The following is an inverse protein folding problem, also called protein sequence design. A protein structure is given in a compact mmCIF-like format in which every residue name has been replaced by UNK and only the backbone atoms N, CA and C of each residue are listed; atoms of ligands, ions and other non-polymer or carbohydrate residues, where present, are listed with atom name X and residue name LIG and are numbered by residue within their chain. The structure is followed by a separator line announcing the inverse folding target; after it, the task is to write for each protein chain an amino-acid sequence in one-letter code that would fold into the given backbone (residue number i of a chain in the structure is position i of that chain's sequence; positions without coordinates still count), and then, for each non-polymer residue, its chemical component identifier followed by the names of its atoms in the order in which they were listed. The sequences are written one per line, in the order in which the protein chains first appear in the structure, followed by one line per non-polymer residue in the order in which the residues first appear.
data_IF_361140852166
#
_entry.id   IF_361140852166
#
_cell.length_a   1.000
_cell.length_b   1.000
_cell.length_c   1.000
_cell.angle_alpha   90.00
_cell.angle_beta   90.00
_cell.angle_gamma   90.00
#
_symmetry.space_group_name_H-M   'P 1'
#
loop_
_entity.id
_entity.type
_entity.pdbx_description
1 polymer ?
#
# COMPACT_ATOMS: atom_id res chain seq x y z
N UNK A 1 -8.98 -45.37 -16.46
CA UNK A 1 -8.11 -45.07 -15.45
C UNK A 1 -8.89 -45.43 -14.54
N UNK A 2 -8.34 -46.00 -13.45
CA UNK A 2 -8.90 -47.02 -12.34
C UNK A 2 -9.36 -45.46 -11.02
N UNK A 3 -10.06 -46.55 -10.15
CA UNK A 3 -10.02 -45.37 -8.86
C UNK A 3 -9.57 -45.06 -8.30
N UNK A 4 -8.44 -45.75 -8.02
CA UNK A 4 -7.48 -45.20 -7.39
C UNK A 4 -6.75 -44.14 -8.15
N UNK A 5 -6.20 -44.16 -9.27
CA UNK A 5 -5.91 -43.31 -10.41
C UNK A 5 -6.46 -42.03 -9.79
N UNK A 6 -7.75 -42.08 -10.10
CA UNK A 6 -8.66 -41.02 -9.74
C UNK A 6 -8.77 -39.98 -8.76
N UNK A 7 -8.71 -40.90 -7.48
CA UNK A 7 -7.85 -40.35 -6.25
C UNK A 7 -6.60 -39.55 -6.01
N UNK A 8 -5.26 -39.88 -6.69
CA UNK A 8 -4.09 -40.11 -6.77
C UNK A 8 -3.96 -38.16 -7.75
N UNK A 9 -4.58 -38.49 -8.75
CA UNK A 9 -4.82 -37.58 -9.55
C UNK A 9 -5.54 -36.21 -9.04
N UNK A 10 -6.75 -36.41 -8.29
CA UNK A 10 -7.70 -34.97 -7.18
C UNK A 10 -6.49 -34.96 -6.53
N UNK A 11 -6.16 -35.78 -5.73
CA UNK A 11 -4.78 -35.20 -4.24
C UNK A 11 -3.60 -34.57 -5.26
N UNK A 12 -3.20 -34.61 -6.31
CA UNK A 12 -1.83 -33.95 -7.17
C UNK A 12 -2.44 -32.33 -7.25
N UNK A 13 -3.56 -32.39 -7.50
CA UNK A 13 -4.18 -30.94 -7.69
C UNK A 13 -4.01 -30.02 -6.32
N UNK A 14 -3.21 -29.76 -6.03
CA UNK A 14 -2.72 -27.92 -5.18
C UNK A 14 -4.46 -27.50 -5.42
N UNK A 15 -5.26 -27.87 -4.19
CA UNK A 15 -5.48 -26.72 -4.03
C UNK A 15 -5.43 -25.47 -3.64
N UNK A 16 -5.22 -24.09 -4.46
CA UNK A 16 -5.40 -22.85 -4.29
C UNK A 16 -5.80 -22.28 -3.25
N UNK A 17 -5.07 -22.20 -1.97
CA UNK A 17 -5.82 -21.22 -1.02
C UNK A 17 -6.39 -20.19 -1.41
N UNK A 18 -7.36 -19.58 -0.18
CA UNK A 18 -8.10 -18.57 -1.15
C UNK A 18 -7.24 -16.86 -1.32
N UNK A 19 -7.12 -16.10 -1.75
CA UNK A 19 -6.41 -14.94 -1.86
C UNK A 19 -6.02 -14.02 -0.31
N UNK A 20 -5.04 -14.80 0.53
CA UNK A 20 -4.62 -13.77 1.62
C UNK A 20 -4.34 -12.27 0.80
N UNK A 21 -5.76 -11.36 1.29
CA UNK A 21 -5.71 -9.97 0.95
C UNK A 21 -4.79 -9.48 2.15
N UNK A 22 -3.38 -9.76 2.65
CA UNK A 22 -2.77 -9.52 3.48
C UNK A 22 -2.17 -7.89 3.39
N UNK A 23 -1.93 -7.57 2.17
CA UNK A 23 -1.40 -6.05 1.97
C UNK A 23 -2.60 -4.62 2.64
N UNK A 24 -4.12 -5.55 1.68
CA UNK A 24 -5.39 -4.58 2.14
C UNK A 24 -5.25 -4.87 3.62
N UNK A 25 -5.49 -6.02 4.05
CA UNK A 25 -5.75 -6.35 6.48
C UNK A 25 -4.55 -5.44 6.72
N UNK A 26 -3.46 -5.35 6.32
CA UNK A 26 -2.03 -4.85 6.84
C UNK A 26 -2.49 -3.18 6.96
N UNK A 27 -2.54 -2.51 5.78
CA UNK A 27 -3.07 -1.68 5.75
C UNK A 27 -4.69 -0.75 6.01
N UNK A 28 -5.41 -1.52 6.03
CA UNK A 28 -6.72 -1.27 6.99
C UNK A 28 -6.40 -1.32 8.38
N UNK A 29 -5.05 -2.02 9.15
CA UNK A 29 -4.78 -1.79 10.13
C UNK A 29 -4.38 -0.85 10.89
N UNK A 30 -3.30 -0.33 9.82
CA UNK A 30 -2.43 0.97 10.12
C UNK A 30 -3.51 2.07 9.88
N UNK A 31 -4.37 2.25 8.93
CA UNK A 31 -5.16 3.42 9.33
C UNK A 31 -5.98 3.32 10.02
N UNK A 32 -6.71 1.92 10.97
CA UNK A 32 -7.21 2.36 11.89
C UNK A 32 -6.78 2.40 12.93
N UNK A 33 -5.47 2.12 13.28
CA UNK A 33 -4.63 1.99 14.64
C UNK A 33 -4.02 3.86 14.43
N UNK A 34 -3.81 4.38 13.56
CA UNK A 34 -3.48 5.69 13.12
C UNK A 34 -4.52 7.03 13.67
N UNK A 35 -5.90 6.36 13.02
CA UNK A 35 -7.35 7.36 13.71
C UNK A 35 -7.57 7.45 14.93
N UNK A 36 -7.26 6.41 15.84
CA UNK A 36 -7.20 5.98 17.07
C UNK A 36 -6.10 6.67 17.60
N UNK A 37 -4.47 6.83 17.93
CA UNK A 37 -3.58 7.60 18.24
C UNK A 37 -3.62 9.05 17.78
N UNK A 38 -3.67 9.29 16.62
CA UNK A 38 -4.14 10.98 16.16
C UNK A 38 -5.22 11.39 15.74
N UNK A 39 -5.86 11.21 16.57
CA UNK A 39 -7.64 11.77 15.98
C UNK A 39 -7.69 12.88 15.45
N UNK A 40 -6.80 14.19 16.32
CA UNK A 40 -6.74 15.23 15.51
C UNK A 40 -6.07 15.40 14.10
N UNK A 41 -5.41 14.22 13.49
CA UNK A 41 -4.92 13.87 12.15
C UNK A 41 -5.32 13.43 11.16
N UNK A 42 -6.92 12.38 11.71
CA UNK A 42 -7.53 11.22 11.26
C UNK A 42 -7.43 12.00 9.59
N UNK A 43 -7.79 12.66 9.63
CA UNK A 43 -8.25 13.33 7.49
C UNK A 43 -7.16 13.91 7.43
N UNK A 44 -5.36 14.06 7.62
CA UNK A 44 -4.40 14.32 6.77
C UNK A 44 -3.38 12.75 6.54
N UNK A 45 -4.22 12.20 6.98
CA UNK A 45 -3.75 10.75 6.44
C UNK A 45 -4.99 9.66 5.86
N UNK A 46 -4.57 9.47 4.39
CA UNK A 46 -5.25 9.18 3.63
C UNK A 46 -4.94 7.98 2.29
N UNK A 47 -5.64 7.44 1.94
CA UNK A 47 -5.67 6.00 1.13
C UNK A 47 -5.75 6.41 -0.78
N UNK A 48 -4.79 6.69 -1.15
CA UNK A 48 -4.67 6.78 -2.36
C UNK A 48 -5.10 5.72 -3.41
N UNK A 49 -6.74 5.39 -3.64
CA UNK A 49 -6.97 4.17 -4.23
C UNK A 49 -6.54 3.79 -6.01
N UNK A 50 -5.09 3.93 -6.29
CA UNK A 50 -4.96 4.46 -7.92
C UNK A 50 -4.67 2.63 -8.06
N UNK A 51 -4.27 1.59 -7.39
CA UNK A 51 -4.38 0.26 -7.60
C UNK A 51 -5.72 -0.64 -7.67
N UNK A 52 -6.70 -0.18 -7.97
CA UNK A 52 -7.99 -0.83 -7.92
C UNK A 52 -8.13 -1.23 -9.42
N UNK A 53 -8.65 -2.21 -9.50
CA UNK A 53 -9.03 -2.87 -10.63
C UNK A 53 -10.26 -1.86 -11.09
N UNK A 54 -10.72 -1.38 -12.48
CA UNK A 54 -11.37 -0.62 -13.39
C UNK A 54 -11.71 -0.83 -14.77
N UNK A 55 -12.32 -0.81 -14.92
CA UNK A 55 -12.99 -1.15 -16.80
C UNK A 55 -11.51 0.09 -18.06
N UNK A 56 -11.93 -0.72 -18.78
CA UNK A 56 -10.90 0.15 -19.63
C UNK A 56 -11.34 1.59 -19.93
N UNK A 57 -12.77 2.00 -19.93
CA UNK A 57 -13.12 3.52 -19.77
C UNK A 57 -13.15 4.09 -18.83
N UNK A 58 -13.11 3.60 -17.48
CA UNK A 58 -13.25 4.57 -16.35
C UNK A 58 -11.37 4.47 -16.14
N UNK A 59 -10.55 3.64 -16.46
CA UNK A 59 -9.50 3.61 -16.24
C UNK A 59 -8.70 5.02 -16.79
N UNK A 60 -9.05 5.32 -18.65
CA UNK A 60 -8.83 5.85 -19.57
C UNK A 60 -9.47 7.37 -18.90
N UNK A 61 -10.34 7.66 -18.68
CA UNK A 61 -11.14 8.94 -18.10
C UNK A 61 -10.13 9.43 -16.46
N UNK A 62 -10.03 8.08 -15.67
CA UNK A 62 -9.37 8.62 -14.32
C UNK A 62 -7.78 9.08 -14.59
N UNK A 63 -7.28 8.59 -15.54
CA UNK A 63 -5.67 9.12 -16.32
C UNK A 63 -6.26 10.52 -16.86
N UNK A 64 -7.01 11.02 -17.68
CA UNK A 64 -7.09 12.48 -18.35
C UNK A 64 -7.38 13.24 -17.05
N UNK A 65 -8.21 12.68 -15.95
CA UNK A 65 -8.54 13.44 -14.37
C UNK A 65 -6.87 13.14 -13.36
N UNK A 66 -6.12 12.89 -13.93
CA UNK A 66 -4.33 13.00 -13.61
C UNK A 66 -3.96 11.75 -12.73
N UNK A 67 -4.88 10.77 -12.94
CA UNK A 67 -4.97 9.82 -11.69
C UNK A 67 -3.38 8.70 -12.50
N UNK A 68 -2.62 8.84 -11.62
CA UNK A 68 -0.73 8.26 -11.84
C UNK A 68 -0.56 7.42 -11.47
N UNK A 69 0.10 6.50 -12.53
CA UNK A 69 0.74 5.23 -11.75
C UNK A 69 1.48 5.25 -10.95
N UNK A 70 1.51 4.17 -9.86
CA UNK A 70 3.12 4.28 -9.20
C UNK A 70 3.17 4.92 -7.78
N UNK A 71 1.98 5.57 -7.84
CA UNK A 71 1.52 6.51 -6.49
C UNK A 71 1.24 5.87 -5.15
N UNK A 72 2.02 5.88 -4.09
CA UNK A 72 2.01 5.31 -2.86
C UNK A 72 0.76 4.93 -2.26
N UNK A 73 0.55 3.93 -1.55
CA UNK A 73 -0.59 3.58 -0.91
C UNK A 73 -1.24 4.88 0.07
N UNK A 74 -0.87 5.05 0.78
CA UNK A 74 -0.93 6.05 1.61
C UNK A 74 -0.11 7.58 1.57
N UNK A 75 -1.17 8.71 2.12
CA UNK A 75 0.08 9.78 2.04
C UNK A 75 -0.27 10.81 3.59
N UNK A 76 0.19 10.73 4.08
CA UNK A 76 0.07 12.18 5.47
C UNK A 76 0.70 13.17 5.19
N UNK A 77 -0.35 13.70 4.53
CA UNK A 77 -0.08 15.58 4.33
C UNK A 77 0.36 16.28 5.32
N UNK A 78 1.33 15.79 6.36
CA UNK A 78 1.68 16.65 7.45
C UNK A 78 3.33 16.90 7.09
N UNK A 79 3.50 18.33 6.97
CA UNK A 79 5.00 18.43 7.27
C UNK A 79 5.64 18.44 8.45
N UNK A 80 6.99 18.51 8.29
CA UNK A 80 7.62 17.95 9.80
C UNK A 80 9.21 19.20 9.66
N UNK A 81 10.41 19.14 10.68
CA UNK A 81 11.38 19.96 10.22
C UNK A 81 11.97 19.72 8.78
N UNK A 82 12.05 18.18 7.98
CA UNK A 82 13.06 18.01 7.08
C UNK A 82 12.16 17.78 5.62
N UNK A 83 10.63 17.24 5.75
CA UNK A 83 10.11 16.93 4.28
C UNK A 83 8.66 17.50 4.85
N UNK A 84 8.13 18.05 3.63
CA UNK A 84 6.68 18.35 3.22
C UNK A 84 5.70 17.45 3.50
N UNK A 85 5.88 15.95 3.04
CA UNK A 85 4.88 14.96 3.55
C UNK A 85 5.50 13.44 3.38
N UNK A 86 4.87 12.39 4.14
CA UNK A 86 4.86 11.10 4.17
C UNK A 86 4.51 10.55 3.25
N UNK A 87 4.91 9.93 2.26
CA UNK A 87 4.36 9.01 1.24
C UNK A 87 4.90 7.58 1.68
N UNK A 88 4.01 6.34 2.11
CA UNK A 88 3.44 5.43 2.71
C UNK A 88 3.66 4.35 1.35
N UNK A 89 4.49 3.38 0.94
CA UNK A 89 4.04 2.30 0.09
C UNK A 89 3.53 0.99 1.06
N UNK A 90 2.09 0.44 1.06
CA UNK A 90 2.37 -0.44 1.93
C UNK A 90 2.82 -1.99 1.11
N UNK A 91 3.03 -3.32 1.69
CA UNK A 91 3.89 -4.06 1.11
C UNK A 91 3.08 -5.21 1.93
N UNK A 92 2.86 -6.26 1.48
CA UNK A 92 3.12 -7.62 2.05
C UNK A 92 4.36 -8.12 2.62
N UNK A 93 4.47 -9.27 3.52
CA UNK A 93 6.63 -9.04 3.53
C UNK A 93 6.35 -9.98 2.79
N UNK A 94 7.94 -9.93 1.84
CA UNK A 94 8.23 -10.49 0.69
C UNK A 94 7.76 -9.66 -0.38
N UNK A 95 6.96 -8.63 -0.61
CA UNK A 95 6.22 -7.38 -1.44
C UNK A 95 7.52 -6.92 -1.95
N UNK A 96 7.61 -6.53 -3.21
CA UNK A 96 8.65 -5.59 -3.57
C UNK A 96 7.76 -4.77 -4.74
N UNK A 97 8.20 -3.21 -4.15
CA UNK A 97 7.90 -2.07 -5.38
C UNK A 97 8.05 -2.56 -6.74
N UNK A 98 6.87 -2.14 -7.32
CA UNK A 98 7.02 -2.13 -9.25
C UNK A 98 8.01 -0.99 -9.73
N UNK A 99 8.18 -1.03 -10.77
CA UNK A 99 9.37 0.33 -11.73
C UNK A 99 8.32 1.52 -11.58
N UNK A 100 7.17 1.23 -11.89
CA UNK A 100 6.50 2.64 -11.82
C UNK A 100 6.33 3.50 -9.87
N UNK A 101 6.47 2.41 -9.16
CA UNK A 101 6.51 2.75 -7.72
C UNK A 101 7.65 3.36 -7.20
N UNK A 102 8.62 3.30 -8.30
CA UNK A 102 10.31 3.31 -7.81
C UNK A 102 10.31 4.50 -8.71
N UNK A 103 9.81 4.76 -9.78
CA UNK A 103 10.22 5.96 -10.46
C UNK A 103 9.64 7.53 -9.81
N UNK A 104 8.21 6.97 -9.38
CA UNK A 104 7.26 8.13 -8.51
C UNK A 104 7.98 8.40 -7.22
N UNK A 105 8.52 7.41 -6.26
CA UNK A 105 9.14 7.50 -5.30
C UNK A 105 10.08 8.30 -5.52
N UNK A 106 11.02 8.10 -6.63
CA UNK A 106 12.13 9.39 -6.60
C UNK A 106 11.65 10.62 -7.27
N UNK A 107 10.46 10.89 -7.34
CA UNK A 107 9.99 12.40 -7.95
C UNK A 107 9.48 12.85 -6.81
N UNK A 108 8.65 11.71 -5.61
CA UNK A 108 8.71 12.79 -4.85
C UNK A 108 9.34 12.93 -3.48
N UNK A 109 10.06 12.19 -3.66
CA UNK A 109 11.50 12.72 -2.86
C UNK A 109 12.22 13.74 -3.17
N UNK A 110 12.48 13.56 -4.97
CA UNK A 110 13.09 15.32 -5.50
C UNK A 110 12.47 16.30 -4.90
N UNK A 111 10.70 16.00 -4.66
CA UNK A 111 10.01 17.47 -4.36
C UNK A 111 9.97 17.57 -2.82
N UNK A 112 10.63 16.40 -2.19
CA UNK A 112 10.81 16.96 -1.21
C UNK A 112 9.70 16.42 0.43
N UNK A 113 9.40 15.23 -0.24
CA UNK A 113 8.37 14.13 0.45
C UNK A 113 9.66 13.30 0.65
N UNK A 114 8.73 12.59 2.38
CA UNK A 114 9.80 11.41 2.75
C UNK A 114 9.06 10.16 1.86
N UNK A 115 9.67 9.67 1.41
CA UNK A 115 8.96 8.05 0.93
C UNK A 115 9.43 6.88 1.93
N UNK A 116 8.36 5.92 2.04
CA UNK A 116 8.76 4.71 2.78
C UNK A 116 8.20 3.25 2.27
N UNK A 117 8.61 2.19 2.30
CA UNK A 117 7.67 1.05 2.06
C UNK A 117 8.14 0.51 3.49
N UNK A 118 6.52 -0.05 4.02
CA UNK A 118 6.23 0.02 5.14
C UNK A 118 5.36 -2.23 5.09
N UNK A 119 6.01 -2.90 5.28
CA UNK A 119 5.42 -4.27 5.36
C UNK A 119 4.62 -5.11 6.73
N UNK A 120 4.69 -4.17 7.85
CA UNK A 120 3.93 -4.62 8.91
C UNK A 120 3.15 -3.36 9.26
N UNK A 121 2.12 -3.41 10.57
CA UNK A 121 1.18 -2.75 11.34
C UNK A 121 2.68 -1.74 11.70
N UNK A 122 3.86 -2.26 12.48
CA UNK A 122 5.10 -2.11 13.79
C UNK A 122 5.69 -1.34 12.73
N UNK A 123 6.26 -1.70 11.57
CA UNK A 123 7.10 -0.71 10.59
C UNK A 123 6.23 0.61 10.27
N UNK A 124 4.89 0.36 10.25
CA UNK A 124 4.13 2.15 9.60
C UNK A 124 4.19 2.98 11.31
N UNK A 125 3.97 2.23 12.55
CA UNK A 125 3.42 2.76 13.62
C UNK A 125 4.78 3.77 14.14
N UNK A 126 6.13 2.51 14.25
CA UNK A 126 6.70 2.72 13.79
C UNK A 126 7.46 4.72 13.29
N UNK A 127 7.23 4.41 11.89
CA UNK A 127 8.04 5.48 11.26
C UNK A 127 7.00 6.63 11.07
N UNK A 128 5.57 6.54 11.44
CA UNK A 128 4.41 7.49 11.64
C UNK A 128 4.99 8.14 12.66
N UNK A 129 4.78 7.74 13.83
CA UNK A 129 5.53 8.31 15.27
C UNK A 129 6.92 8.98 15.29
N UNK A 130 7.66 8.52 14.72
CA UNK A 130 9.24 9.32 14.42
C UNK A 130 9.43 10.41 13.27
N UNK A 131 8.43 10.39 12.80
CA UNK A 131 7.95 11.23 11.26
C UNK A 131 7.50 12.62 12.13
N UNK A 132 6.37 12.17 12.79
CA UNK A 132 5.24 13.37 13.93
C UNK A 132 6.21 13.95 15.11
N UNK A 133 7.23 13.45 15.60
CA UNK A 133 8.51 13.67 16.75
C UNK A 133 9.46 14.67 16.44
N UNK A 134 9.87 14.83 15.00
CA UNK A 134 10.62 15.73 14.01
C UNK A 134 10.01 17.11 13.84
N UNK A 135 9.69 17.55 14.48
CA UNK A 135 9.31 18.67 14.81
C UNK A 135 10.51 20.23 14.68
#
# INVERSE_FOLDING_TARGET
MTYEEMIKKAQSYKMRGKPKNDEHRIQSACVRWFRLKYPKLKNVLFAVPNGGRRDAITGARLKEEGATSGVSDLILLKSNRFYGGLCIEMKKPGGRQSPAQKEWQKDAEANGAKYVVCKSLDEFMKVTTDYLNDV
#
